data_IF_030527661819
#
_entry.id   IF_030527661819
#
_cell.length_a   1.000
_cell.length_b   1.000
_cell.length_c   1.000
_cell.angle_alpha   90.00
_cell.angle_beta   90.00
_cell.angle_gamma   90.00
#
_symmetry.space_group_name_H-M   'P 1'
#
loop_
_entity.id
_entity.type
_entity.pdbx_description
1 polymer ?
#
# COMPACT_ATOMS: atom_id res chain seq x y z
N UNK A 1 -13.62 -23.46 -21.09
CA UNK A 1 -13.05 -22.45 -20.82
C UNK A 1 -12.56 -21.90 -19.50
N UNK A 2 -11.98 -21.78 -19.12
CA UNK A 2 -11.07 -21.30 -17.45
C UNK A 2 -10.84 -19.55 -18.07
N UNK A 3 -10.92 -18.47 -17.87
CA UNK A 3 -11.02 -17.47 -18.14
C UNK A 3 -9.51 -17.03 -17.20
N UNK A 4 -8.65 -16.95 -17.29
CA UNK A 4 -7.07 -16.49 -16.39
C UNK A 4 -7.35 -14.93 -16.02
N UNK A 5 -7.35 -14.91 -14.86
CA UNK A 5 -7.18 -13.95 -14.17
C UNK A 5 -5.96 -13.15 -13.94
N UNK A 6 -4.50 -12.11 -13.96
CA UNK A 6 -3.75 -11.88 -13.61
C UNK A 6 -3.56 -11.96 -12.47
N UNK A 7 -4.54 -11.23 -11.55
CA UNK A 7 -4.47 -11.20 -10.29
C UNK A 7 -5.55 -12.22 -9.28
N UNK A 8 -5.83 -12.39 -8.19
CA UNK A 8 -7.15 -12.65 -7.51
C UNK A 8 -7.79 -11.63 -7.12
N UNK A 9 -6.80 -10.74 -6.83
CA UNK A 9 -7.37 -9.49 -5.70
C UNK A 9 -6.40 -8.57 -6.39
N UNK A 10 -6.78 -6.83 -6.66
CA UNK A 10 -6.21 -5.81 -6.55
C UNK A 10 -6.65 -4.61 -5.83
N UNK A 11 -5.42 -3.98 -4.89
CA UNK A 11 -5.66 -3.30 -4.07
C UNK A 11 -4.79 -1.66 -4.71
N UNK A 12 -5.97 -0.58 -4.73
CA UNK A 12 -5.75 0.50 -4.33
C UNK A 12 -5.24 1.22 -3.55
N UNK A 13 -3.56 1.77 -3.71
CA UNK A 13 -3.52 2.40 -2.68
C UNK A 13 -2.49 1.31 -1.74
N UNK A 14 -1.42 1.93 -2.42
CA UNK A 14 0.12 1.63 -0.62
C UNK A 14 0.31 2.20 0.68
N UNK A 15 -1.09 2.67 1.26
CA UNK A 15 -0.71 2.89 2.58
C UNK A 15 -0.78 1.66 3.56
N UNK A 16 -0.88 2.22 4.81
CA UNK A 16 -1.23 1.21 6.17
C UNK A 16 -2.04 0.44 5.49
N UNK A 17 -3.48 0.19 4.89
CA UNK A 17 -4.17 -0.58 4.92
C UNK A 17 -3.71 -1.34 3.56
N UNK A 18 -3.18 -0.69 2.41
CA UNK A 18 -3.19 -1.48 1.05
C UNK A 18 -1.82 -2.30 2.06
N UNK A 19 -0.66 -2.26 2.40
CA UNK A 19 0.35 -3.08 2.90
C UNK A 19 -0.22 -4.35 4.09
N UNK A 20 -1.20 -3.69 5.03
CA UNK A 20 -2.12 -4.97 5.37
C UNK A 20 -2.83 -5.83 4.91
N UNK A 21 -2.94 -5.82 3.70
CA UNK A 21 -3.64 -6.10 2.80
C UNK A 21 -2.76 -7.08 2.61
N UNK A 22 -1.70 -6.74 1.29
CA UNK A 22 -0.73 -7.94 1.16
C UNK A 22 -0.41 -8.84 2.02
N UNK A 23 -0.27 -8.54 3.18
CA UNK A 23 -0.27 -9.50 4.33
C UNK A 23 -1.04 -10.65 4.72
N UNK A 24 -2.49 -9.95 5.05
CA UNK A 24 -3.29 -11.21 4.86
C UNK A 24 -3.88 -11.56 3.72
N UNK A 25 -3.79 -11.39 2.52
CA UNK A 25 -4.39 -11.82 1.33
C UNK A 25 -3.22 -12.93 0.89
N UNK A 26 -2.04 -12.92 1.00
CA UNK A 26 -0.93 -13.70 0.85
C UNK A 26 -0.98 -14.47 1.77
N UNK A 27 -1.21 -14.65 2.95
CA UNK A 27 -1.41 -15.48 4.16
C UNK A 27 -2.62 -16.72 3.80
N UNK A 28 -3.38 -16.23 3.33
CA UNK A 28 -4.30 -17.18 2.81
C UNK A 28 -4.45 -17.71 1.55
N UNK A 29 -3.26 -17.62 1.23
CA UNK A 29 -3.17 -18.21 -0.87
C UNK A 29 -3.53 -17.72 -1.91
N UNK A 30 -4.22 -16.32 -1.93
CA UNK A 30 -4.77 -14.94 -2.29
C UNK A 30 -3.40 -14.56 -3.29
N UNK A 31 -3.49 -14.41 -4.62
CA UNK A 31 -2.61 -13.10 -5.41
C UNK A 31 -3.25 -11.92 -5.59
N UNK A 32 -1.98 -11.31 -5.16
CA UNK A 32 -2.47 -9.55 -5.09
C UNK A 32 -1.56 -8.65 -5.16
N UNK A 33 -2.02 -7.64 -5.77
CA UNK A 33 -1.48 -6.38 -6.75
C UNK A 33 -1.70 -5.53 -5.98
N UNK A 34 -0.90 -4.88 -5.68
CA UNK A 34 -1.26 -3.29 -5.04
C UNK A 34 -0.60 -2.09 -5.83
N UNK A 35 -1.72 -1.35 -6.24
CA UNK A 35 -1.43 0.29 -7.48
C UNK A 35 -1.38 1.33 -6.65
N UNK A 36 -0.46 1.96 -6.90
CA UNK A 36 -0.36 3.52 -6.16
C UNK A 36 0.00 4.54 -7.31
N UNK A 37 -0.74 5.83 -7.55
CA UNK A 37 0.09 6.67 -8.07
C UNK A 37 1.08 7.12 -8.32
N UNK A 38 1.29 7.61 -6.51
CA UNK A 38 2.53 7.64 -5.41
C UNK A 38 3.63 7.50 -6.52
N UNK A 39 5.05 8.00 -6.07
CA UNK A 39 6.15 7.51 -6.13
C UNK A 39 6.87 6.92 -5.20
N UNK A 40 6.34 6.78 -4.26
CA UNK A 40 6.25 5.87 -2.95
C UNK A 40 5.46 5.53 -2.11
N UNK A 41 5.49 4.61 -1.57
CA UNK A 41 4.41 4.14 -0.71
C UNK A 41 4.28 4.97 0.48
N UNK A 42 3.07 4.65 1.25
CA UNK A 42 2.90 5.76 2.08
C UNK A 42 1.62 6.33 2.25
N UNK A 43 0.45 6.38 1.29
CA UNK A 43 -0.54 7.28 1.34
C UNK A 43 -0.34 8.45 2.05
N UNK A 44 -1.39 8.39 2.93
CA UNK A 44 -1.47 10.39 3.62
C UNK A 44 -0.13 10.57 3.65
N UNK A 45 1.09 9.38 4.38
CA UNK A 45 2.46 9.81 4.46
C UNK A 45 3.13 10.54 3.77
N UNK A 46 2.43 9.60 2.15
CA UNK A 46 3.45 10.69 1.07
C UNK A 46 3.02 11.64 0.55
N UNK A 47 1.71 12.36 0.34
CA UNK A 47 1.18 12.86 -0.18
C UNK A 47 0.94 14.47 1.05
N UNK A 48 1.12 14.14 2.39
CA UNK A 48 0.94 15.80 3.33
C UNK A 48 2.08 15.52 4.06
N UNK A 49 2.82 16.71 3.15
CA UNK A 49 4.22 16.97 3.36
C UNK A 49 4.59 18.23 4.06
N UNK A 50 3.48 18.89 4.51
CA UNK A 50 3.07 20.20 4.96
C UNK A 50 4.24 20.52 6.61
N UNK A 51 4.83 21.20 6.72
CA UNK A 51 5.43 21.41 8.25
C UNK A 51 4.90 20.27 9.44
N UNK A 52 5.35 19.93 10.17
CA UNK A 52 4.45 19.59 11.29
C UNK A 52 3.64 18.37 10.91
N UNK A 53 3.73 17.65 10.07
CA UNK A 53 2.53 16.81 9.96
C UNK A 53 3.32 15.75 10.62
N UNK A 54 2.38 15.08 11.58
CA UNK A 54 2.92 14.20 12.59
C UNK A 54 1.49 12.89 13.08
N UNK A 55 1.34 11.84 13.27
CA UNK A 55 0.22 11.24 13.98
C UNK A 55 -0.14 11.83 15.24
N UNK A 56 -1.84 12.02 15.48
CA UNK A 56 -2.32 12.21 16.30
C UNK A 56 -2.67 11.21 17.56
N UNK A 57 -2.14 10.03 17.10
CA UNK A 57 -1.82 9.04 18.34
C UNK A 57 -0.21 8.90 18.58
N UNK A 58 -0.57 7.89 19.77
CA UNK A 58 0.84 7.89 19.90
C UNK A 58 1.53 6.62 19.18
N UNK A 59 3.08 6.23 18.59
CA UNK A 59 3.46 5.26 17.36
C UNK A 59 2.93 4.27 17.92
N UNK A 60 3.25 3.71 19.24
CA UNK A 60 3.26 1.89 19.43
C UNK A 60 1.69 1.79 19.54
N UNK A 61 0.63 2.67 19.17
CA UNK A 61 -0.92 2.41 18.42
C UNK A 61 -0.86 2.67 16.48
N UNK A 62 -0.55 3.62 16.58
CA UNK A 62 -0.28 4.19 14.92
C UNK A 62 0.66 2.91 14.82
N UNK A 63 0.61 1.30 14.37
CA UNK A 63 1.26 0.28 14.07
C UNK A 63 0.65 -0.65 13.35
N UNK A 64 1.36 -1.25 12.33
CA UNK A 64 0.73 -2.71 11.81
C UNK A 64 1.03 -4.09 13.06
N UNK A 65 0.21 -4.77 13.46
CA UNK A 65 0.37 -5.53 15.04
C UNK A 65 0.02 -7.14 13.94
N UNK A 66 0.20 -7.47 12.78
CA UNK A 66 -0.15 -9.05 12.40
C UNK A 66 1.37 -9.42 12.28
N UNK A 67 2.45 -8.87 12.88
CA UNK A 67 3.67 -9.80 13.14
C UNK A 67 4.44 -9.43 14.92
N UNK A 68 5.02 -10.23 15.01
CA UNK A 68 5.67 -10.16 16.19
C UNK A 68 7.06 -9.40 16.16
N UNK A 69 7.62 -10.17 15.00
CA UNK A 69 8.65 -9.81 14.50
C UNK A 69 9.43 -8.09 14.11
N UNK A 70 7.96 -7.48 13.47
CA UNK A 70 8.07 -5.88 12.77
C UNK A 70 7.72 -5.60 14.09
N UNK A 71 7.18 -5.49 15.40
CA UNK A 71 6.46 -5.07 16.33
C UNK A 71 7.73 -5.27 17.49
N UNK A 72 8.49 -5.82 17.27
CA UNK A 72 10.00 -6.21 18.04
C UNK A 72 11.06 -5.07 17.81
N UNK A 73 11.49 -4.67 16.33
CA UNK A 73 12.06 -4.59 16.06
C UNK A 73 12.23 -2.86 15.59
N UNK A 74 11.22 -2.35 15.57
CA UNK A 74 10.77 -1.12 15.29
C UNK A 74 10.74 -0.35 16.45
N UNK A 75 11.37 0.72 16.46
CA UNK A 75 11.64 1.95 18.13
C UNK A 75 10.80 2.94 17.49
N UNK A 76 10.35 3.82 17.97
CA UNK A 76 9.73 5.05 17.55
C UNK A 76 10.56 5.62 18.20
N UNK A 77 11.53 7.32 17.32
CA UNK A 77 11.67 7.93 18.16
C UNK A 77 11.13 9.22 19.09
N UNK A 78 9.80 9.23 18.63
CA UNK A 78 8.84 10.01 19.59
C UNK A 78 7.63 9.80 19.46
N UNK A 79 7.05 10.07 20.66
CA UNK A 79 5.29 9.49 20.75
C UNK A 79 4.48 10.38 19.95
N UNK A 80 4.73 10.87 19.19
CA UNK A 80 3.71 10.92 18.21
C UNK A 80 4.80 11.01 16.92
N UNK A 81 5.04 10.25 15.99
CA UNK A 81 6.18 10.19 14.96
C UNK A 81 5.61 10.75 13.62
N UNK A 82 6.33 11.94 13.01
CA UNK A 82 6.36 12.38 12.16
C UNK A 82 6.21 11.59 10.62
N UNK A 83 5.66 12.36 9.98
CA UNK A 83 5.79 12.18 8.74
C UNK A 83 6.77 11.42 8.12
N UNK A 84 7.89 11.78 8.28
CA UNK A 84 9.12 11.14 7.94
C UNK A 84 9.57 9.92 8.60
N UNK A 85 9.26 9.37 9.40
CA UNK A 85 9.46 8.36 10.54
C UNK A 85 8.26 7.55 10.44
N UNK A 86 7.29 7.83 9.74
CA UNK A 86 6.21 7.12 9.45
C UNK A 86 6.15 6.02 8.19
N UNK A 87 6.60 7.11 7.46
CA UNK A 87 6.94 6.68 5.87
C UNK A 87 8.19 5.72 5.90
N UNK A 88 9.19 6.23 6.62
CA UNK A 88 10.13 4.90 6.76
C UNK A 88 9.72 3.70 7.30
N UNK A 89 9.25 4.04 8.66
CA UNK A 89 8.15 2.74 9.09
C UNK A 89 8.01 1.82 8.11
N UNK A 90 6.82 2.56 7.33
CA UNK A 90 6.01 1.41 6.06
C UNK A 90 7.22 0.89 5.13
N UNK A 91 8.25 2.00 5.00
CA UNK A 91 9.50 0.69 4.41
C UNK A 91 10.13 -0.42 4.87
N UNK A 92 10.02 -0.49 6.22
CA UNK A 92 10.75 -1.15 7.00
C UNK A 92 9.77 -2.38 7.05
N UNK A 93 8.23 -2.00 6.81
CA UNK A 93 7.36 -3.36 7.05
C UNK A 93 7.41 -3.97 5.60
N UNK A 94 7.65 -3.41 4.41
CA UNK A 94 7.75 -3.56 3.22
C UNK A 94 8.72 -4.07 2.75
N UNK A 95 10.12 -3.94 3.34
CA UNK A 95 11.26 -4.91 3.44
C UNK A 95 11.14 -6.08 4.27
N UNK A 96 11.03 -5.71 5.41
CA UNK A 96 10.91 -6.93 6.17
C UNK A 96 9.68 -8.52 5.80
N UNK A 97 8.59 -7.71 5.40
CA UNK A 97 7.26 -8.82 5.22
C UNK A 97 7.41 -9.07 3.63
N UNK A 98 9.00 -8.52 2.67
CA UNK A 98 8.52 -8.88 1.24
C UNK A 98 7.40 -8.41 0.41
N UNK A 99 7.22 -7.28 0.72
CA UNK A 99 5.68 -6.48 0.14
C UNK A 99 6.07 -6.33 -1.35
N UNK A 100 7.52 -6.24 -1.38
CA UNK A 100 7.80 -4.72 -2.90
C UNK A 100 7.20 -5.47 -3.64
N UNK A 101 7.32 -6.93 -4.30
CA UNK A 101 7.29 -8.00 -5.53
C UNK A 101 5.50 -7.33 -5.82
N UNK A 102 4.65 -7.40 -4.82
CA UNK A 102 2.96 -7.21 -4.68
C UNK A 102 2.77 -5.44 -4.89
N UNK A 103 3.90 -4.78 -5.29
CA UNK A 103 3.66 -3.32 -5.19
C UNK A 103 3.58 -2.80 -6.49
N UNK A 104 3.08 -1.50 -7.14
CA UNK A 104 3.37 -1.36 -8.74
C UNK A 104 3.14 -0.06 -8.32
N UNK A 105 4.53 1.25 -8.10
CA UNK A 105 3.89 2.19 -8.07
C UNK A 105 3.92 3.26 -9.22
N UNK A 106 3.79 4.54 -9.33
CA UNK A 106 3.27 5.91 -10.53
C UNK A 106 2.84 5.17 -11.71
N UNK A 107 1.60 4.37 -10.75
CA UNK A 107 0.72 3.50 -11.84
C UNK A 107 -0.71 3.42 -11.47
N UNK A 108 -1.58 4.77 -11.93
CA UNK A 108 -3.43 5.40 -11.42
C UNK A 108 -4.01 4.46 -12.36
N UNK A 109 -4.88 3.67 -11.36
CA UNK A 109 -6.31 2.81 -12.37
C UNK A 109 -6.96 4.10 -12.40
N UNK A 110 -7.41 4.05 -13.77
CA UNK A 110 -8.34 5.01 -14.15
C UNK A 110 -9.89 4.48 -13.88
N UNK A 111 -9.80 3.10 -13.93
CA UNK A 111 -11.53 2.89 -14.15
C UNK A 111 -11.57 1.13 -13.87
N UNK A 112 -12.44 0.52 -13.03
CA UNK A 112 -12.31 -1.15 -12.70
C UNK A 112 -14.02 -1.19 -13.37
N UNK A 113 -14.02 -2.08 -13.95
CA UNK A 113 -15.34 -2.59 -14.78
C UNK A 113 -15.61 -4.16 -14.17
N UNK A 114 -16.43 -3.88 -13.82
CA UNK A 114 -16.83 -5.45 -13.51
C UNK A 114 -17.76 -6.40 -14.46
N UNK A 115 -17.61 -7.40 -14.97
CA UNK A 115 -18.03 -7.88 -16.18
C UNK A 115 -18.97 -9.30 -15.62
N UNK A 116 -20.34 -9.12 -15.73
CA UNK A 116 -21.25 -9.71 -15.39
C UNK A 116 -21.22 -11.30 -15.58
N UNK A 117 -20.89 -11.44 -17.13
CA UNK A 117 -20.66 -12.57 -18.03
C UNK A 117 -19.56 -13.89 -17.00
N UNK A 118 -18.43 -12.65 -16.87
CA UNK A 118 -17.44 -13.76 -16.77
C UNK A 118 -16.78 -13.55 -14.77
N UNK A 119 -17.47 -12.40 -14.61
CA UNK A 119 -17.22 -12.30 -12.93
C UNK A 119 -15.86 -11.93 -12.71
N UNK A 120 -15.64 -11.06 -13.77
CA UNK A 120 -13.84 -10.84 -13.64
C UNK A 120 -14.16 -9.18 -13.84
N UNK A 121 -13.24 -8.50 -12.72
CA UNK A 121 -13.04 -7.03 -12.79
C UNK A 121 -12.04 -6.59 -13.63
N UNK A 122 -12.10 -5.77 -15.29
CA UNK A 122 -11.02 -5.27 -16.15
C UNK A 122 -10.64 -3.81 -15.29
N UNK A 123 -9.14 -3.90 -15.18
CA UNK A 123 -8.96 -2.67 -14.54
C UNK A 123 -8.25 -2.23 -15.64
N UNK A 124 -8.38 -0.38 -15.75
CA UNK A 124 -7.51 0.22 -16.54
C UNK A 124 -6.41 1.20 -16.56
N UNK A 125 -5.12 1.32 -16.64
CA UNK A 125 -4.65 2.03 -15.85
C UNK A 125 -3.16 2.96 -16.64
N UNK A 126 -3.09 3.98 -15.80
CA UNK A 126 -2.12 4.97 -16.57
C UNK A 126 -1.23 5.14 -16.08
N UNK A 127 0.33 4.91 -16.44
CA UNK A 127 1.41 5.98 -16.05
C UNK A 127 0.60 7.06 -15.42
N UNK A 128 1.28 7.36 -13.85
CA UNK A 128 1.15 8.39 -13.14
C UNK A 128 1.90 9.71 -14.00
N UNK A 129 3.01 9.41 -14.06
CA UNK A 129 3.88 10.30 -14.66
C UNK A 129 3.30 11.03 -16.15
N UNK A 130 2.46 10.47 -16.93
CA UNK A 130 1.90 10.89 -17.78
C UNK A 130 0.87 12.10 -17.85
N UNK A 131 0.27 11.93 -16.54
CA UNK A 131 -0.74 12.88 -16.11
C UNK A 131 0.12 14.16 -15.28
N UNK A 132 0.62 14.34 -16.19
CA UNK A 132 1.37 15.92 -15.86
C UNK A 132 0.42 16.84 -15.64
N UNK A 133 -0.26 17.27 -14.71
CA UNK A 133 -1.11 18.61 -14.65
C UNK A 133 -0.67 19.92 -15.77
N UNK A 134 -1.23 20.39 -16.34
CA UNK A 134 -0.29 21.54 -17.27
C UNK A 134 -0.56 22.83 -16.47
#
# INVERSE_FOLDING_TARGET
MSIKVDYDAIVVGAGFAGLALIHHLKKIGISVKVFDRATDIGGTWTWNRYPGAATDSEGYYYCLSFSKEIMQEWTWSERYPGREETQRYLHFVADKCDMWPNIQLNTEIISADFQNDSGICLLYTSDAADDTPC
#
